data_IF_980801646726
#
_entry.id   IF_980801646726
#
_cell.length_a   1.000
_cell.length_b   1.000
_cell.length_c   1.000
_cell.angle_alpha   90.00
_cell.angle_beta   90.00
_cell.angle_gamma   90.00
#
_symmetry.space_group_name_H-M   'P 1'
#
loop_
_entity.id
_entity.type
_entity.pdbx_description
1 polymer ?
#
# COMPACT_ATOMS: atom_id res chain seq x y z
N UNK A 1 -6.38 7.53 -5.26
CA UNK A 1 -7.48 6.90 -4.43
C UNK A 1 -5.87 6.03 -3.57
N UNK A 2 -6.90 6.51 -2.08
CA UNK A 2 -6.29 6.25 -0.68
C UNK A 2 -6.21 4.81 -0.69
N UNK A 3 -5.09 4.39 -0.04
CA UNK A 3 -5.04 2.84 0.21
C UNK A 3 -6.15 2.49 1.09
N UNK A 4 -6.76 3.05 2.16
CA UNK A 4 -7.71 2.84 2.80
C UNK A 4 -9.05 2.49 1.78
N UNK A 5 -9.18 3.60 1.06
CA UNK A 5 -10.63 3.37 0.21
C UNK A 5 -10.35 2.44 -0.67
N UNK A 6 -9.26 1.68 -0.94
CA UNK A 6 -9.17 0.27 -1.82
C UNK A 6 -9.63 -0.77 -0.94
N UNK A 7 -8.42 -0.84 0.57
CA UNK A 7 -9.20 -2.00 1.13
C UNK A 7 -10.69 -2.05 1.96
N UNK A 8 -11.30 -0.82 2.00
CA UNK A 8 -12.93 -0.64 2.04
C UNK A 8 -13.37 -0.83 0.64
N UNK A 9 -13.18 -0.88 -0.41
CA UNK A 9 -14.18 -1.14 -1.60
C UNK A 9 -13.69 -2.58 -1.43
N UNK A 10 -12.42 -3.41 -1.26
CA UNK A 10 -12.34 -4.83 -0.80
C UNK A 10 -12.67 -5.96 -0.04
N UNK A 11 -12.73 -4.49 0.81
CA UNK A 11 -13.87 -5.43 2.16
C UNK A 11 -15.64 -5.52 1.94
N UNK A 12 -15.87 -4.34 1.46
CA UNK A 12 -17.31 -4.25 0.98
C UNK A 12 -17.64 -5.46 -0.02
N UNK A 13 -16.91 -5.52 -1.22
CA UNK A 13 -16.85 -6.78 -1.85
C UNK A 13 -17.12 -8.42 -1.80
N UNK A 14 -16.41 -8.22 -0.60
CA UNK A 14 -15.88 -9.52 -0.02
C UNK A 14 -17.26 -9.39 1.17
N UNK A 15 -18.32 -8.97 2.11
CA UNK A 15 -18.66 -8.67 2.96
C UNK A 15 -20.32 -8.84 1.92
N UNK A 16 -20.61 -8.15 0.87
CA UNK A 16 -21.51 -8.33 -0.03
C UNK A 16 -21.96 -10.22 -0.81
N UNK A 17 -20.58 -9.94 -1.40
CA UNK A 17 -20.80 -11.22 -2.31
C UNK A 17 -19.96 -12.47 -2.22
N UNK A 18 -19.57 -12.34 -0.70
CA UNK A 18 -19.13 -13.62 0.20
C UNK A 18 -18.56 -14.78 -1.14
N UNK A 19 -17.96 -14.39 -2.39
CA UNK A 19 -17.47 -14.66 -2.94
C UNK A 19 -16.25 -14.42 -3.94
N UNK A 20 -15.20 -15.11 -3.83
CA UNK A 20 -13.66 -14.78 -4.59
C UNK A 20 -13.69 -13.99 -5.77
N UNK A 21 -14.44 -14.42 -6.54
CA UNK A 21 -14.44 -14.02 -7.66
C UNK A 21 -15.16 -12.75 -7.74
N UNK A 22 -16.23 -12.10 -7.08
CA UNK A 22 -16.08 -10.63 -6.64
C UNK A 22 -15.30 -9.95 -6.72
N UNK A 23 -14.81 -10.45 -5.57
CA UNK A 23 -13.00 -10.05 -5.00
C UNK A 23 -12.33 -9.19 -6.24
N UNK A 24 -12.09 -10.74 -6.60
CA UNK A 24 -10.97 -10.34 -7.95
C UNK A 24 -11.49 -9.73 -8.72
N UNK A 25 -12.99 -9.77 -9.30
CA UNK A 25 -13.25 -9.09 -9.78
C UNK A 25 -13.52 -7.69 -9.77
N UNK A 26 -13.58 -7.11 -8.46
CA UNK A 26 -13.70 -5.67 -7.73
C UNK A 26 -11.87 -5.41 -8.01
N UNK A 27 -11.11 -6.19 -7.25
CA UNK A 27 -9.46 -5.86 -7.31
C UNK A 27 -9.04 -5.30 -9.11
N UNK A 28 -9.81 -6.13 -9.55
CA UNK A 28 -9.08 -5.38 -11.19
C UNK A 28 -10.12 -4.44 -11.69
N UNK A 29 -10.99 -4.02 -10.92
CA UNK A 29 -11.79 -2.45 -11.80
C UNK A 29 -10.80 -1.61 -11.13
N UNK A 30 -10.42 -1.74 -9.83
CA UNK A 30 -9.62 -0.84 -8.62
C UNK A 30 -8.51 -0.70 -9.60
N UNK A 31 -7.64 -1.63 -9.84
CA UNK A 31 -6.31 -1.49 -10.59
C UNK A 31 -6.34 -0.10 -12.02
N UNK A 32 -7.78 -0.09 -12.52
CA UNK A 32 -6.88 1.20 -13.16
C UNK A 32 -7.57 2.25 -12.53
N UNK A 33 -7.92 2.84 -11.25
CA UNK A 33 -8.26 3.46 -10.24
C UNK A 33 -6.59 4.02 -9.57
N UNK A 34 -5.86 3.15 -9.73
CA UNK A 34 -4.90 3.36 -8.02
C UNK A 34 -3.45 3.49 -9.16
N UNK A 35 -2.29 4.29 -8.27
CA UNK A 35 -1.36 4.67 -8.54
C UNK A 35 -0.64 3.65 -8.85
N UNK A 36 0.32 3.31 -9.84
CA UNK A 36 1.46 2.21 -9.90
C UNK A 36 1.92 1.59 -8.62
N UNK A 37 2.38 2.36 -7.86
CA UNK A 37 3.35 2.27 -6.29
C UNK A 37 2.08 1.18 -5.76
N UNK A 38 1.12 1.32 -5.87
CA UNK A 38 -0.04 0.93 -4.94
C UNK A 38 -0.86 -0.66 -5.92
N UNK A 39 -0.29 -0.73 -7.13
CA UNK A 39 -1.12 -1.61 -7.36
C UNK A 39 -0.83 -3.08 -7.33
N UNK A 40 0.79 -3.24 -6.66
CA UNK A 40 1.47 -4.52 -5.99
C UNK A 40 0.38 -5.67 -4.83
N UNK A 41 -0.18 -4.71 -3.82
CA UNK A 41 -1.35 -5.13 -3.21
C UNK A 41 -2.40 -5.97 -3.28
N UNK A 42 -2.86 -4.83 -4.89
CA UNK A 42 -3.56 -5.78 -5.57
C UNK A 42 -3.42 -6.78 -6.26
N UNK A 43 -2.92 -7.23 -6.61
CA UNK A 43 -1.84 -8.55 -7.59
C UNK A 43 -1.46 -9.38 -6.41
N UNK A 44 -1.39 -9.12 -5.25
CA UNK A 44 -1.36 -10.03 -4.07
C UNK A 44 -2.67 -10.76 -3.64
N UNK A 45 -3.16 -9.41 -3.98
CA UNK A 45 -5.22 -10.19 -3.51
C UNK A 45 -5.41 -11.17 -4.50
N UNK A 46 -5.26 -10.41 -5.92
CA UNK A 46 -5.93 -11.00 -6.92
C UNK A 46 -5.27 -12.64 -7.23
N UNK A 47 -4.07 -12.87 -6.84
CA UNK A 47 -3.52 -14.20 -7.29
C UNK A 47 -3.61 -14.91 -6.14
N UNK A 48 -3.77 -14.59 -4.51
CA UNK A 48 -4.10 -15.20 -3.96
C UNK A 48 -5.41 -16.38 -3.83
N UNK A 49 -5.22 -18.00 -2.87
CA UNK A 49 -5.84 -19.02 -3.25
C UNK A 49 -7.39 -18.77 -2.97
N UNK A 50 -7.30 -17.56 -1.57
CA UNK A 50 -8.96 -17.25 -1.30
C UNK A 50 -8.46 -15.61 -0.67
N UNK A 51 -9.05 -15.31 -1.72
CA UNK A 51 -8.94 -13.67 -2.01
C UNK A 51 -10.07 -13.03 -0.84
N UNK A 52 -10.84 -13.68 -0.89
CA UNK A 52 -12.38 -13.33 0.08
C UNK A 52 -11.72 -13.46 1.85
N UNK A 53 -11.45 -14.59 2.25
CA UNK A 53 -10.85 -15.04 3.59
C UNK A 53 -9.74 -13.93 3.50
N UNK A 54 -8.76 -13.57 2.39
CA UNK A 54 -7.47 -13.20 2.76
C UNK A 54 -7.63 -11.30 3.31
N UNK A 55 -8.86 -11.11 2.40
CA UNK A 55 -9.24 -9.37 2.91
C UNK A 55 -9.79 -9.49 4.61
N UNK A 56 -10.86 -10.59 4.92
CA UNK A 56 -11.35 -10.08 6.12
C UNK A 56 -10.33 -10.37 6.74
N UNK A 57 -9.30 -11.82 6.77
CA UNK A 57 -8.09 -11.56 7.87
C UNK A 57 -7.19 -10.15 8.03
N UNK A 58 -6.84 -9.77 6.88
CA UNK A 58 -6.66 -8.23 6.68
C UNK A 58 -7.44 -7.25 7.44
N UNK A 59 -8.38 -6.92 7.12
CA UNK A 59 -9.61 -6.29 7.75
C UNK A 59 -9.25 -6.19 10.00
N UNK A 60 -9.28 -7.62 10.00
CA UNK A 60 -9.70 -7.97 11.81
C UNK A 60 -7.84 -7.95 12.32
N UNK A 61 -7.18 -7.89 11.66
CA UNK A 61 -5.84 -7.58 11.79
C UNK A 61 -5.17 -6.04 11.67
N UNK A 62 -6.27 -5.15 11.00
CA UNK A 62 -5.74 -3.51 10.85
C UNK A 62 -6.32 -2.92 12.07
N UNK A 63 -4.91 -2.24 12.61
CA UNK A 63 -5.33 -1.46 13.87
C UNK A 63 -6.20 -0.28 13.51
N UNK A 64 -7.26 -0.19 14.79
CA UNK A 64 -8.14 1.14 14.57
C UNK A 64 -7.49 2.33 14.58
N UNK A 65 -6.41 2.42 15.13
CA UNK A 65 -5.28 3.81 14.46
C UNK A 65 -5.51 4.19 12.82
N UNK A 66 -5.62 2.91 12.70
CA UNK A 66 -4.98 3.22 10.80
C UNK A 66 -6.54 3.69 9.88
N UNK A 67 -7.56 3.32 10.87
CA UNK A 67 -8.78 3.69 9.93
C UNK A 67 -9.23 5.56 10.79
N UNK A 68 -8.61 5.56 11.87
CA UNK A 68 -9.15 7.02 12.47
C UNK A 68 -7.92 8.12 12.02
N UNK A 69 -6.66 7.78 11.27
CA UNK A 69 -5.99 8.65 11.27
C UNK A 69 -5.93 9.13 9.84
N UNK A 70 -6.14 11.32 9.90
CA UNK A 70 -5.90 11.72 8.60
C UNK A 70 -4.72 11.76 8.35
N UNK A 71 -3.98 10.80 8.27
CA UNK A 71 -2.82 10.74 7.54
C UNK A 71 -2.67 11.71 6.37
N UNK A 72 -2.00 13.18 6.75
CA UNK A 72 -1.12 13.76 5.59
C UNK A 72 -0.25 12.70 4.57
N UNK A 73 -1.04 13.07 3.69
CA UNK A 73 -0.07 12.42 2.21
C UNK A 73 1.62 11.86 2.51
N UNK A 74 2.38 12.41 3.22
CA UNK A 74 3.71 12.90 3.44
C UNK A 74 4.27 11.33 4.12
N UNK A 75 3.23 10.39 5.05
CA UNK A 75 3.89 9.13 5.81
C UNK A 75 3.81 7.93 4.99
N UNK A 76 3.20 7.66 3.80
CA UNK A 76 3.56 6.36 3.09
C UNK A 76 4.43 5.71 2.59
N UNK A 77 5.64 6.24 3.21
CA UNK A 77 7.31 5.43 2.75
C UNK A 77 8.00 5.98 3.85
N UNK A 78 8.47 5.99 4.67
CA UNK A 78 9.86 5.90 5.63
C UNK A 78 11.15 4.98 5.03
N UNK A 79 10.95 4.22 4.09
CA UNK A 79 11.64 3.62 3.46
C UNK A 79 12.24 4.80 2.73
N UNK A 80 11.69 5.29 2.26
CA UNK A 80 12.58 6.55 0.72
C UNK A 80 13.31 7.85 1.48
N UNK A 81 12.98 8.23 2.69
CA UNK A 81 13.89 9.12 3.51
C UNK A 81 14.38 8.79 4.54
N UNK A 82 14.86 6.96 4.40
CA UNK A 82 15.63 6.57 4.73
C UNK A 82 16.95 6.44 3.95
N UNK A 83 16.68 6.06 2.37
CA UNK A 83 17.29 5.66 1.18
C UNK A 83 18.17 6.97 0.76
N UNK A 84 17.35 7.82 1.01
CA UNK A 84 17.67 9.02 0.62
C UNK A 84 18.40 10.49 1.63
N UNK A 85 18.24 9.71 3.11
CA UNK A 85 19.28 9.96 3.78
C UNK A 85 20.40 9.30 3.96
N UNK A 86 20.69 8.52 4.00
CA UNK A 86 21.61 7.42 3.20
C UNK A 86 22.61 7.69 1.76
N UNK A 87 22.02 8.20 0.84
CA UNK A 87 22.07 8.56 -0.01
C UNK A 87 23.21 10.26 0.10
N UNK A 88 22.68 11.15 0.89
CA UNK A 88 22.87 12.17 1.45
C UNK A 88 24.10 11.84 2.07
N UNK A 89 24.14 11.09 3.37
CA UNK A 89 25.11 11.00 4.05
C UNK A 89 26.61 10.13 3.16
N UNK A 90 26.12 9.79 2.04
CA UNK A 90 27.23 9.09 1.21
C UNK A 90 27.87 10.21 0.15
N UNK A 91 27.30 11.04 -0.29
CA UNK A 91 27.65 12.03 -0.79
C UNK A 91 28.64 12.69 -0.24
N UNK A 92 28.21 13.40 1.32
CA UNK A 92 28.54 14.00 2.11
C UNK A 92 30.35 14.32 2.48
N UNK A 93 31.07 12.52 2.37
CA UNK A 93 31.99 11.71 2.71
C UNK A 93 32.85 11.94 1.72
N UNK A 94 32.36 12.30 0.29
CA UNK A 94 33.30 12.06 -1.19
C UNK A 94 33.95 13.52 -1.11
N UNK A 95 33.48 14.72 -0.78
CA UNK A 95 34.53 15.57 -0.86
C UNK A 95 35.88 15.87 -0.52
N UNK A 96 36.82 15.18 -1.38
CA UNK A 96 38.05 15.50 -1.03
C UNK A 96 38.26 17.48 -0.86
N UNK A 97 39.43 17.54 0.13
CA UNK A 97 40.18 18.68 0.84
C UNK A 97 40.17 19.96 -0.53
N UNK A 98 40.18 21.03 -0.62
CA UNK A 98 40.86 21.68 -1.52
C UNK A 98 42.15 21.80 -1.03
N UNK A 99 42.74 21.62 -1.98
CA UNK A 99 44.36 21.68 -1.62
C UNK A 99 44.74 23.05 -2.24
N UNK A 100 45.08 24.13 -1.38
CA UNK A 100 45.65 25.70 -1.99
C UNK A 100 46.92 25.07 -2.92
#
# INVERSE_FOLDING_TARGET
MRPLDVILCLALAATYHRTDAAVVATAKRLLKRVERRDRQSLFDVINHKTPCRYIIHHLVNLPDEVICMDLPAERVAPHIKLSMAKAQAASAIQKPSPAA
#
